data_IF_213052046486
#
_entry.id   IF_213052046486
#
_cell.length_a   1.000
_cell.length_b   1.000
_cell.length_c   1.000
_cell.angle_alpha   90.00
_cell.angle_beta   90.00
_cell.angle_gamma   90.00
#
_symmetry.space_group_name_H-M   'P 1'
#
loop_
_entity.id
_entity.type
_entity.pdbx_description
1 polymer ?
#
# COMPACT_ATOMS: atom_id res chain seq x y z
N UNK A 1 -17.56 6.99 3.35
CA UNK A 1 -16.81 6.23 4.47
C UNK A 1 -17.82 5.82 5.61
N UNK A 2 -17.64 4.40 6.18
CA UNK A 2 -18.19 4.25 7.19
C UNK A 2 -17.69 4.54 8.14
N UNK A 3 -16.54 4.80 8.66
CA UNK A 3 -15.54 5.54 9.91
C UNK A 3 -14.99 6.32 9.12
N UNK A 4 -13.99 7.45 9.87
CA UNK A 4 -12.68 8.31 9.59
C UNK A 4 -11.64 7.54 9.65
N UNK A 5 -11.20 6.86 9.26
CA UNK A 5 -10.35 5.87 8.86
C UNK A 5 -10.54 4.72 7.69
N UNK A 6 -9.05 4.48 6.83
CA UNK A 6 -9.54 3.34 6.10
C UNK A 6 -8.43 2.05 6.65
N UNK A 7 -9.05 1.05 5.86
CA UNK A 7 -7.96 -0.31 6.41
C UNK A 7 -8.05 -1.10 5.09
N UNK A 8 -6.99 -0.96 4.38
CA UNK A 8 -6.39 -1.70 3.23
C UNK A 8 -5.48 -2.94 3.03
N UNK A 9 -6.00 -3.95 2.27
CA UNK A 9 -5.12 -5.44 2.51
C UNK A 9 -4.95 -5.62 1.06
N UNK A 10 -3.72 -5.72 0.60
CA UNK A 10 -2.87 -6.07 -0.62
C UNK A 10 -3.09 -7.55 -0.75
N UNK A 11 -3.39 -8.11 -1.58
CA UNK A 11 -3.20 -9.69 -1.75
C UNK A 11 -1.89 -9.79 -3.12
N UNK A 12 -1.73 -9.22 -3.43
CA UNK A 12 -0.74 -9.58 -4.57
C UNK A 12 -1.15 -8.65 -6.05
N UNK A 13 -0.34 -8.30 -6.85
CA UNK A 13 -0.79 -7.45 -8.22
C UNK A 13 -1.13 -9.05 -9.17
N UNK A 14 -1.15 -9.51 -9.33
CA UNK A 14 -0.91 -10.66 -10.35
C UNK A 14 -2.06 -12.36 -10.03
N UNK A 15 -1.45 -12.50 -8.99
CA UNK A 15 -1.76 -13.49 -8.36
C UNK A 15 -2.01 -13.20 -6.42
N UNK A 16 -3.14 -13.91 -6.47
CA UNK A 16 -3.22 -13.47 -4.92
C UNK A 16 -2.38 -14.62 -3.66
N UNK A 17 -2.13 -13.67 -2.83
CA UNK A 17 -1.34 -14.09 -1.70
C UNK A 17 0.27 -14.31 -2.24
N UNK A 18 0.46 -14.55 -3.64
CA UNK A 18 2.28 -14.81 -4.02
C UNK A 18 2.83 -13.94 -4.71
N UNK A 19 1.88 -13.08 -5.59
CA UNK A 19 2.43 -11.93 -6.50
C UNK A 19 3.25 -10.87 -6.08
N UNK A 20 4.40 -10.53 -5.86
CA UNK A 20 4.96 -9.40 -5.91
C UNK A 20 4.27 -8.03 -6.60
N UNK A 21 4.43 -7.10 -5.81
CA UNK A 21 4.12 -5.80 -6.68
C UNK A 21 5.31 -5.18 -7.37
N UNK A 22 5.22 -4.25 -8.89
CA UNK A 22 6.19 -3.39 -9.38
C UNK A 22 6.57 -2.31 -8.59
N UNK A 23 7.42 -1.75 -8.74
CA UNK A 23 7.90 -0.43 -8.25
C UNK A 23 6.47 0.91 -8.76
N UNK A 24 6.45 0.71 -10.02
CA UNK A 24 5.45 1.54 -10.31
C UNK A 24 4.18 1.30 -10.07
N UNK A 25 3.38 0.00 -9.40
CA UNK A 25 2.25 0.03 -9.29
C UNK A 25 2.34 0.15 -7.72
N UNK A 26 3.73 -0.06 -6.66
CA UNK A 26 3.66 0.87 -5.76
C UNK A 26 3.77 2.52 -5.64
N UNK A 27 4.24 2.64 -6.21
CA UNK A 27 4.07 4.32 -6.60
C UNK A 27 2.79 4.56 -6.90
N UNK A 28 2.21 4.07 -7.77
CA UNK A 28 0.81 4.67 -8.18
C UNK A 28 -0.44 4.24 -6.85
N UNK A 29 -0.46 3.65 -6.12
CA UNK A 29 -0.83 3.50 -4.93
C UNK A 29 -0.60 3.91 -3.77
N UNK A 30 1.04 4.63 -3.68
CA UNK A 30 1.47 5.51 -2.97
C UNK A 30 0.21 7.04 -2.92
N UNK A 31 0.34 7.56 -4.49
CA UNK A 31 -0.49 8.71 -5.00
C UNK A 31 -2.19 8.74 -4.79
N UNK A 32 -2.58 7.32 -5.10
CA UNK A 32 -4.06 6.74 -4.23
C UNK A 32 -3.87 6.93 -3.15
N UNK A 33 -3.22 6.37 -2.13
CA UNK A 33 -3.39 6.79 -0.82
C UNK A 33 -2.98 7.98 0.10
N UNK A 34 -2.33 9.18 -0.50
CA UNK A 34 -2.21 10.31 -0.36
C UNK A 34 -3.38 11.22 -0.39
N UNK A 35 -4.28 10.68 -1.79
CA UNK A 35 -5.00 11.23 -1.77
C UNK A 35 -6.19 10.75 -1.17
N UNK A 36 -6.48 9.72 -0.57
CA UNK A 36 -7.44 9.11 0.44
C UNK A 36 -7.04 9.74 2.19
N UNK A 37 -6.22 9.97 2.09
CA UNK A 37 -5.67 10.56 3.39
C UNK A 37 -6.30 11.87 3.51
N UNK A 38 -6.33 12.39 2.59
CA UNK A 38 -6.74 13.88 2.63
C UNK A 38 -8.18 14.49 3.47
N UNK A 39 -8.83 12.83 3.21
CA UNK A 39 -10.28 13.15 4.27
C UNK A 39 -10.60 11.97 5.42
N UNK A 40 -9.06 11.54 6.20
CA UNK A 40 -9.62 10.45 6.94
C UNK A 40 -8.03 10.79 8.14
N UNK A 41 -8.55 10.37 9.16
CA UNK A 41 -7.68 10.52 10.39
C UNK A 41 -6.33 9.64 9.95
N UNK A 42 -6.68 8.34 9.60
CA UNK A 42 -5.37 7.46 9.65
C UNK A 42 -5.67 6.29 8.46
N UNK A 43 -4.62 6.03 7.69
CA UNK A 43 -5.32 4.76 6.76
C UNK A 43 -4.42 3.39 7.48
N UNK A 44 -4.56 2.37 7.56
CA UNK A 44 -4.05 1.02 8.07
C UNK A 44 -4.02 0.12 7.01
N UNK A 45 -2.65 -0.23 6.54
CA UNK A 45 -2.39 -1.10 5.57
C UNK A 45 -1.60 -2.28 5.90
N UNK A 46 -1.97 -3.29 5.18
CA UNK A 46 -1.74 -4.45 5.71
C UNK A 46 -1.33 -5.21 4.08
N UNK A 47 0.03 -5.96 3.88
CA UNK A 47 0.36 -6.91 3.06
C UNK A 47 0.25 -8.08 3.11
N UNK A 48 -0.69 -8.92 2.49
CA UNK A 48 -0.72 -10.14 2.93
C UNK A 48 -0.90 -11.37 1.58
N UNK A 49 0.50 -10.82 0.40
CA UNK A 49 1.56 -11.52 -0.10
C UNK A 49 2.31 -12.09 0.32
N UNK A 50 2.58 -12.79 1.21
CA UNK A 50 4.15 -12.94 2.06
C UNK A 50 4.51 -14.38 1.30
N UNK A 51 4.31 -15.05 0.14
CA UNK A 51 5.28 -15.69 -0.69
C UNK A 51 6.95 -14.91 -0.93
N UNK A 52 7.41 -15.63 -0.82
CA UNK A 52 9.21 -15.19 -1.14
C UNK A 52 9.44 -13.75 -0.04
N UNK A 53 8.20 -13.41 0.83
CA UNK A 53 8.59 -12.56 1.53
C UNK A 53 8.17 -11.11 1.12
N UNK A 54 7.26 -11.39 -0.07
CA UNK A 54 7.04 -9.89 -0.81
C UNK A 54 6.37 -8.87 0.28
N UNK A 55 5.61 -9.35 1.09
CA UNK A 55 4.85 -8.62 1.65
C UNK A 55 5.62 -7.61 2.25
N UNK A 56 6.70 -7.38 3.20
CA UNK A 56 7.45 -7.21 3.22
C UNK A 56 8.62 -5.98 2.56
N UNK A 57 8.86 -6.53 1.85
CA UNK A 57 9.73 -6.07 0.84
C UNK A 57 8.13 -4.39 0.04
N UNK A 58 7.50 -5.05 -0.48
CA UNK A 58 6.47 -4.17 -0.82
C UNK A 58 6.51 -3.01 0.49
N UNK A 59 6.35 -3.58 1.60
CA UNK A 59 5.39 -2.69 2.46
C UNK A 59 6.54 -1.69 2.98
N UNK A 60 7.72 -2.09 2.64
CA UNK A 60 9.22 -0.99 2.65
C UNK A 60 9.31 0.12 1.40
N UNK A 61 8.65 -0.84 0.64
CA UNK A 61 8.63 0.31 -0.95
C UNK A 61 7.60 1.03 -0.88
N UNK A 62 6.41 0.56 -0.45
CA UNK A 62 4.99 1.52 -0.41
C UNK A 62 5.75 3.11 0.51
N UNK A 63 6.23 2.22 1.98
CA UNK A 63 6.57 3.39 2.28
C UNK A 63 7.64 4.31 1.90
N UNK A 64 8.45 4.27 1.73
CA UNK A 64 9.56 4.82 0.78
C UNK A 64 8.58 5.95 -0.42
N UNK A 65 7.70 5.52 -0.43
CA UNK A 65 7.14 6.49 -1.89
C UNK A 65 6.19 7.23 -0.71
N UNK A 66 5.91 6.84 0.10
CA UNK A 66 4.72 7.54 0.56
C UNK A 66 5.62 8.55 1.48
N UNK A 67 7.16 8.84 2.15
CA UNK A 67 7.68 9.63 2.23
C UNK A 67 8.37 10.38 1.59
N UNK A 68 8.65 9.95 0.13
CA UNK A 68 9.09 10.73 -0.80
C UNK A 68 8.04 11.98 -1.14
N UNK A 69 6.76 11.49 -1.18
CA UNK A 69 5.85 12.22 -1.25
C UNK A 69 5.49 13.45 -0.45
N UNK A 70 5.83 13.52 0.49
CA UNK A 70 5.37 14.43 1.81
C UNK A 70 5.96 15.57 1.36
N UNK A 71 6.69 15.82 0.32
CA UNK A 71 7.09 17.45 0.11
C UNK A 71 5.74 18.66 -0.07
#
# INVERSE_FOLDING_TARGET
>A
ATTDFAYIRFHGSTGLYFSCYSDEELADWAKRLANLARNLKAIYIYFNNDAEAFAVRNAITLRRYLEMGKV
#
